data_IF_189717299891
#
_entry.id   IF_189717299891
#
_cell.length_a   1.000
_cell.length_b   1.000
_cell.length_c   1.000
_cell.angle_alpha   90.00
_cell.angle_beta   90.00
_cell.angle_gamma   90.00
#
_symmetry.space_group_name_H-M   'P 1'
#
loop_
_entity.id
_entity.type
_entity.pdbx_description
1 polymer ?
#
# COMPACT_ATOMS: atom_id res chain seq x y z
N UNK A 1 -8.34 -1.01 20.67
CA UNK A 1 -8.06 -1.99 20.52
C UNK A 1 -8.41 -3.18 21.40
N UNK A 2 -9.36 -3.59 20.07
CA UNK A 2 -9.91 -4.80 20.82
C UNK A 2 -9.30 -6.09 21.44
N UNK A 3 -7.91 -5.85 21.18
CA UNK A 3 -6.88 -6.80 22.05
C UNK A 3 -6.69 -6.70 23.61
N UNK A 4 -6.62 -5.30 23.75
CA UNK A 4 -6.19 -4.90 25.10
C UNK A 4 -4.71 -4.80 25.06
N UNK A 5 -4.24 -4.79 24.09
CA UNK A 5 -2.76 -4.05 23.99
C UNK A 5 -3.13 -2.75 23.36
N UNK A 6 -1.90 -1.78 23.86
CA UNK A 6 -1.39 -0.24 23.86
C UNK A 6 -0.83 -0.54 22.47
N UNK A 7 -1.41 0.32 21.90
CA UNK A 7 -1.38 0.82 20.20
C UNK A 7 -0.81 2.37 20.27
N UNK A 8 0.31 2.21 19.41
CA UNK A 8 0.88 3.68 19.52
C UNK A 8 1.03 3.67 17.61
N UNK A 9 0.28 5.19 17.40
CA UNK A 9 0.72 5.45 16.34
C UNK A 9 1.64 6.25 15.86
N UNK A 10 2.55 5.81 15.02
CA UNK A 10 3.85 6.47 14.68
C UNK A 10 3.72 7.62 13.46
N UNK A 11 3.93 8.66 13.51
CA UNK A 11 4.05 9.97 12.72
C UNK A 11 4.66 9.91 11.74
N UNK A 12 3.87 10.47 10.45
CA UNK A 12 4.82 10.39 9.00
C UNK A 12 5.37 11.94 8.55
N UNK A 13 5.90 12.51 7.59
CA UNK A 13 5.86 13.88 7.24
C UNK A 13 5.09 13.89 5.80
N UNK A 14 5.15 15.20 5.85
CA UNK A 14 4.62 15.64 4.65
C UNK A 14 4.28 14.54 3.48
N UNK A 15 5.21 13.96 3.01
CA UNK A 15 5.56 12.92 1.75
C UNK A 15 4.62 11.58 2.52
N UNK A 16 4.23 11.58 3.58
CA UNK A 16 3.81 10.27 4.03
C UNK A 16 4.82 9.25 4.07
N UNK A 17 6.02 9.48 4.46
CA UNK A 17 7.17 8.50 5.16
C UNK A 17 7.15 8.73 6.48
N UNK A 18 7.28 7.67 7.33
CA UNK A 18 7.67 7.73 8.56
C UNK A 18 8.70 8.33 9.00
N UNK A 19 7.94 8.69 10.30
CA UNK A 19 9.15 9.52 10.62
C UNK A 19 10.30 8.49 11.79
N UNK A 20 11.34 8.47 11.31
CA UNK A 20 12.59 7.37 11.75
C UNK A 20 12.76 8.04 13.23
N UNK A 21 13.17 9.18 13.55
CA UNK A 21 13.38 9.78 14.87
C UNK A 21 11.99 9.28 16.03
N UNK A 22 10.74 9.28 15.56
CA UNK A 22 9.39 9.12 16.33
C UNK A 22 9.94 7.72 16.59
N UNK A 23 9.94 6.83 15.19
CA UNK A 23 10.20 5.68 15.88
C UNK A 23 11.54 4.95 16.79
N UNK A 24 12.38 5.53 16.89
CA UNK A 24 13.51 5.49 17.53
C UNK A 24 13.29 6.06 18.96
N UNK A 25 12.59 6.79 18.73
CA UNK A 25 12.04 7.62 20.52
C UNK A 25 10.74 6.23 21.61
N UNK A 26 9.94 5.54 19.89
CA UNK A 26 9.11 4.62 20.15
C UNK A 26 9.64 3.54 20.82
N UNK A 27 10.45 2.96 20.58
CA UNK A 27 11.28 1.55 20.83
C UNK A 27 12.27 1.98 21.90
N UNK A 28 12.75 3.34 22.05
CA UNK A 28 13.53 3.35 23.41
C UNK A 28 12.75 3.32 24.39
N UNK A 29 11.52 3.84 24.81
CA UNK A 29 10.36 3.78 25.85
C UNK A 29 9.69 2.65 25.83
N UNK A 30 9.69 1.64 24.97
CA UNK A 30 9.28 0.66 25.05
C UNK A 30 9.75 -1.19 25.27
N UNK A 31 8.91 -2.08 25.83
CA UNK A 31 9.21 -3.07 26.05
C UNK A 31 9.19 -3.74 24.44
N UNK A 32 9.87 -4.78 23.91
CA UNK A 32 10.05 -5.45 22.90
C UNK A 32 8.40 -5.51 22.69
N UNK A 33 8.17 -5.18 20.86
CA UNK A 33 6.82 -4.92 20.59
C UNK A 33 6.72 -5.35 19.21
N UNK A 34 5.53 -5.29 18.61
CA UNK A 34 4.84 -5.92 16.94
C UNK A 34 4.81 -4.28 16.59
N UNK A 35 6.30 -4.12 15.54
CA UNK A 35 5.84 -3.24 14.59
C UNK A 35 5.29 -3.57 13.38
N UNK A 36 4.60 -2.57 13.23
CA UNK A 36 3.86 -2.56 11.60
C UNK A 36 3.54 -1.93 10.77
N UNK A 37 3.83 -2.02 9.25
CA UNK A 37 4.36 -0.84 8.63
C UNK A 37 3.72 -1.36 7.28
N UNK A 38 3.07 -0.86 6.35
CA UNK A 38 2.75 -0.90 5.35
C UNK A 38 4.48 -0.49 4.26
N UNK A 39 4.73 -1.14 3.05
CA UNK A 39 5.71 -1.23 2.19
C UNK A 39 5.63 -0.12 1.87
N UNK A 40 3.92 -0.01 1.25
CA UNK A 40 3.71 0.93 0.00
C UNK A 40 2.11 1.48 0.47
N UNK A 41 2.02 2.51 1.05
CA UNK A 41 0.96 3.44 0.70
C UNK A 41 -0.26 2.98 0.13
N UNK A 42 -1.51 2.49 0.57
CA UNK A 42 -2.34 2.14 -0.73
C UNK A 42 -3.05 3.29 -1.27
N UNK A 43 -3.16 4.62 -0.87
CA UNK A 43 -3.77 5.78 -1.54
C UNK A 43 -2.78 6.67 -2.45
N UNK A 44 -1.49 7.03 -1.76
CA UNK A 44 -0.58 7.57 -2.41
C UNK A 44 0.55 6.74 -3.47
N UNK A 45 0.60 5.37 -2.70
CA UNK A 45 1.97 4.85 -3.26
C UNK A 45 3.01 4.49 -2.50
N UNK A 46 3.18 6.06 -1.83
CA UNK A 46 4.55 5.94 -0.68
C UNK A 46 4.98 4.95 -0.39
N UNK A 47 6.59 4.66 -0.58
CA UNK A 47 6.91 3.22 -0.34
C UNK A 47 7.85 3.98 1.18
N UNK A 48 7.97 3.17 2.08
CA UNK A 48 8.33 3.12 3.19
C UNK A 48 9.75 2.51 3.07
N UNK A 49 11.06 3.05 3.93
CA UNK A 49 12.35 2.93 4.47
C UNK A 49 12.26 1.51 4.94
N UNK A 50 11.65 0.10 4.56
CA UNK A 50 11.43 -0.62 5.59
C UNK A 50 12.90 -1.66 5.91
N UNK A 51 13.83 -1.36 5.31
CA UNK A 51 15.32 -1.72 5.39
C UNK A 51 15.75 -1.38 6.69
N UNK A 52 15.84 -0.02 6.52
CA UNK A 52 16.02 1.01 7.85
C UNK A 52 15.25 0.91 9.30
N UNK A 53 14.06 0.69 9.50
CA UNK A 53 12.87 0.04 9.74
C UNK A 53 13.54 -1.47 10.80
N UNK A 54 13.36 -2.15 9.65
CA UNK A 54 13.99 -3.21 9.96
C UNK A 54 14.96 -3.61 11.05
N UNK A 55 16.13 -2.65 10.63
CA UNK A 55 17.58 -2.75 11.49
C UNK A 55 17.03 -2.41 13.01
N UNK A 56 16.32 -1.20 13.28
CA UNK A 56 15.85 -0.51 14.42
C UNK A 56 15.27 -1.29 15.32
N UNK A 57 14.04 -2.04 14.45
CA UNK A 57 13.11 -2.64 15.16
C UNK A 57 14.27 -4.32 15.35
N UNK A 58 14.94 -4.71 14.41
CA UNK A 58 15.89 -6.03 15.28
C UNK A 58 16.77 -5.78 16.73
N UNK A 59 17.20 -4.71 16.03
CA UNK A 59 18.20 -4.08 17.30
C UNK A 59 17.60 -3.68 18.67
N UNK A 60 16.25 -3.47 18.41
CA UNK A 60 15.60 -3.44 19.85
C UNK A 60 15.01 -4.69 20.35
N UNK A 61 15.31 -6.15 19.80
CA UNK A 61 14.96 -6.94 19.67
C UNK A 61 12.88 -7.27 19.50
N UNK A 62 12.14 -5.85 18.65
CA UNK A 62 11.30 -6.19 18.46
C UNK A 62 10.84 -6.95 16.90
N UNK A 63 9.62 -7.02 16.60
CA UNK A 63 9.03 -8.03 15.63
C UNK A 63 8.38 -7.10 14.47
N UNK A 64 9.08 -7.30 13.12
CA UNK A 64 8.62 -6.48 12.07
C UNK A 64 7.55 -7.05 11.31
N UNK A 65 6.48 -6.64 11.44
CA UNK A 65 5.30 -6.90 10.14
C UNK A 65 5.02 -5.93 9.14
N UNK A 66 5.58 -6.60 8.36
CA UNK A 66 5.00 -5.90 7.03
C UNK A 66 3.69 -6.41 5.65
N UNK A 67 2.47 -5.03 5.65
CA UNK A 67 1.91 -5.26 4.81
C UNK A 67 2.48 -5.17 3.21
N UNK A 68 2.52 -5.94 2.94
CA UNK A 68 3.21 -5.86 1.12
C UNK A 68 2.14 -5.93 0.27
N UNK A 69 0.74 -5.98 0.67
CA UNK A 69 -0.47 -5.67 -0.29
C UNK A 69 -0.40 -4.99 -1.72
N UNK A 70 0.14 -3.89 -1.06
CA UNK A 70 0.36 -2.99 -2.21
C UNK A 70 1.60 -2.63 -3.38
N UNK A 71 2.32 -3.64 -2.50
CA UNK A 71 4.48 -3.78 -3.09
C UNK A 71 4.27 -4.74 -4.23
N UNK A 72 3.28 -6.26 -3.87
CA UNK A 72 3.59 -7.53 -5.00
C UNK A 72 3.13 -7.41 -5.92
N UNK A 73 4.35 -7.41 -7.15
CA UNK A 73 3.73 -7.76 -8.31
C UNK A 73 4.02 -5.96 -8.88
N UNK A 74 4.83 -5.36 -8.01
CA UNK A 74 4.58 -3.92 -8.70
C UNK A 74 6.15 -3.26 -8.17
N UNK A 75 6.62 -3.97 -7.46
CA UNK A 75 8.29 -3.68 -6.88
C UNK A 75 8.92 -5.32 -6.48
N UNK A 76 10.00 -5.53 -6.85
CA UNK A 76 10.87 -6.83 -6.17
C UNK A 76 10.52 -6.42 -4.47
N UNK A 77 9.67 -7.67 -4.32
CA UNK A 77 9.69 -8.00 -3.32
C UNK A 77 10.07 -9.32 -2.17
N UNK A 78 11.03 -9.17 -1.31
CA UNK A 78 11.67 -10.32 -0.59
C UNK A 78 11.16 -10.04 0.89
N UNK A 79 11.14 -11.35 1.71
CA UNK A 79 11.13 -11.08 3.02
C UNK A 79 12.60 -10.71 3.52
N UNK A 80 13.99 -11.73 2.67
CA UNK A 80 15.38 -11.31 3.49
C UNK A 80 15.56 -9.53 2.84
N UNK A 81 15.54 -9.31 1.89
CA UNK A 81 15.68 -8.06 1.25
C UNK A 81 15.31 -6.91 2.28
N UNK A 82 13.93 -7.30 2.43
CA UNK A 82 13.55 -5.86 3.40
C UNK A 82 13.90 -6.04 5.37
N UNK A 83 14.20 -7.56 5.83
CA UNK A 83 14.71 -7.89 6.43
C UNK A 83 13.52 -7.83 7.82
N UNK A 84 11.81 -8.16 6.90
CA UNK A 84 10.80 -8.23 7.99
C UNK A 84 11.09 -9.47 8.43
N UNK A 85 10.08 -9.40 9.92
CA UNK A 85 9.68 -10.94 10.18
C UNK A 85 8.77 -11.85 9.95
N UNK A 86 7.85 -10.60 9.42
CA UNK A 86 6.60 -11.38 8.58
C UNK A 86 5.88 -10.59 7.15
N UNK A 87 5.75 -10.87 6.32
CA UNK A 87 5.00 -10.14 5.37
C UNK A 87 3.79 -10.56 4.80
N UNK A 88 2.61 -9.61 4.68
CA UNK A 88 1.46 -10.18 4.20
C UNK A 88 1.43 -9.77 2.77
N UNK A 89 1.04 -10.45 1.56
CA UNK A 89 0.18 -10.35 0.34
C UNK A 89 -1.17 -10.80 0.00
N UNK A 90 -1.94 -10.34 -0.52
CA UNK A 90 -3.30 -10.49 -1.22
C UNK A 90 -3.15 -11.10 -2.71
N UNK A 91 -3.58 -12.14 -3.10
CA UNK A 91 -3.91 -12.74 -4.34
C UNK A 91 -4.57 -11.94 -5.46
N UNK A 92 -5.61 -10.75 -5.01
CA UNK A 92 -6.50 -10.34 -6.05
C UNK A 92 -5.52 -8.66 -6.51
N UNK A 93 -4.80 -8.23 -5.74
CA UNK A 93 -4.08 -7.51 -5.65
C UNK A 93 -2.96 -7.67 -6.95
N UNK A 94 -2.54 -8.69 -7.33
CA UNK A 94 -1.76 -8.92 -8.20
C UNK A 94 -2.46 -9.97 -9.62
N UNK A 95 -3.49 -9.66 -9.42
CA UNK A 95 -4.58 -10.15 -10.61
C UNK A 95 -4.84 -12.04 -10.08
N UNK A 96 -4.47 -12.63 -9.15
CA UNK A 96 -5.39 -13.66 -8.55
C UNK A 96 -6.74 -13.64 -8.16
N UNK A 97 -7.11 -14.85 -7.51
CA UNK A 97 -8.81 -15.06 -6.76
C UNK A 97 -8.97 -13.94 -5.58
N UNK A 98 -10.10 -13.66 -5.34
CA UNK A 98 -10.21 -13.01 -3.91
C UNK A 98 -10.45 -13.95 -3.55
N UNK A 99 -10.37 -13.92 -1.82
CA UNK A 99 -10.36 -14.51 -0.60
C UNK A 99 -9.58 -15.39 -0.60
N UNK A 100 -8.06 -14.65 -1.09
CA UNK A 100 -7.22 -15.98 -0.47
C UNK A 100 -5.70 -14.91 -0.70
N UNK A 101 -4.56 -15.35 0.26
CA UNK A 101 -3.74 -14.25 0.22
C UNK A 101 -2.48 -15.05 1.07
N UNK A 102 -1.15 -14.67 1.21
CA UNK A 102 -0.51 -15.22 2.10
C UNK A 102 -0.10 -14.63 3.00
N UNK A 103 0.35 -15.36 4.34
CA UNK A 103 1.50 -14.52 5.25
C UNK A 103 2.76 -15.25 5.12
N UNK A 104 4.13 -14.49 5.10
CA UNK A 104 5.36 -14.86 4.76
C UNK A 104 6.06 -14.79 6.29
N UNK A 105 6.68 -15.62 6.74
CA UNK A 105 6.97 -15.94 7.95
C UNK A 105 8.60 -16.12 8.47
N UNK A 106 9.38 -15.34 8.70
CA UNK A 106 10.71 -15.99 8.99
C UNK A 106 10.51 -16.95 9.50
N UNK A 107 12.05 -18.09 9.13
CA UNK A 107 12.33 -19.42 9.67
C UNK A 107 12.28 -18.98 11.22
N UNK A 108 11.72 -19.63 11.92
CA UNK A 108 12.16 -19.66 13.92
C UNK A 108 10.94 -18.49 14.89
N UNK A 109 10.39 -18.05 13.97
CA UNK A 109 9.39 -16.72 14.03
C UNK A 109 7.84 -18.26 14.70
N UNK A 110 7.62 -17.75 15.68
CA UNK A 110 5.88 -18.87 16.25
C UNK A 110 5.17 -18.05 16.04
N UNK A 111 4.15 -18.32 15.07
CA UNK A 111 2.66 -17.79 15.21
C UNK A 111 1.99 -18.92 15.42
N UNK A 112 1.12 -18.28 16.62
CA UNK A 112 0.03 -19.26 17.23
C UNK A 112 -1.22 -18.74 16.34
N UNK A 113 -1.79 -20.31 15.78
CA UNK A 113 -2.82 -20.47 15.18
C UNK A 113 -4.31 -19.41 15.34
N UNK A 114 -4.87 -18.14 14.23
CA UNK A 114 -5.60 -17.48 14.83
C UNK A 114 -7.30 -18.13 14.53
N UNK A 115 -7.09 -19.19 14.06
CA UNK A 115 -8.23 -20.34 14.00
C UNK A 115 -7.26 -22.28 14.47
N UNK A 116 -8.04 -21.67 15.37
CA UNK A 116 -7.88 -23.74 16.04
C UNK A 116 -7.92 -24.40 14.74
N UNK A 117 -7.62 -25.51 14.80
CA UNK A 117 -8.58 -26.48 14.11
C UNK A 117 -7.70 -27.55 14.12
N UNK A 118 -7.75 -28.53 12.51
CA UNK A 118 -6.61 -29.81 12.29
C UNK A 118 -5.24 -29.51 12.16
N UNK A 119 -4.27 -30.27 11.53
CA UNK A 119 -3.35 -29.86 10.72
C UNK A 119 -2.99 -28.90 9.98
N UNK A 120 -4.20 -28.11 9.27
CA UNK A 120 -3.83 -27.53 8.11
C UNK A 120 -2.78 -26.47 8.24
N UNK A 121 -2.16 -26.39 7.28
CA UNK A 121 -1.26 -24.76 6.95
C UNK A 121 -0.04 -25.37 8.24
N UNK A 122 0.41 -26.41 8.61
CA UNK A 122 1.57 -26.92 9.49
C UNK A 122 0.62 -26.87 10.84
N UNK A 123 -0.61 -26.72 11.18
CA UNK A 123 -0.50 -26.36 12.54
C UNK A 123 -1.28 -24.44 12.35
N UNK A 124 -0.42 -23.93 11.82
CA UNK A 124 -0.81 -22.56 11.77
C UNK A 124 -2.42 -21.93 11.51
N UNK A 125 -2.98 -22.59 10.62
CA UNK A 125 -4.32 -22.22 10.27
C UNK A 125 -5.41 -23.49 10.05
N UNK A 126 -6.01 -23.64 11.29
CA UNK A 126 -7.38 -24.83 10.91
C UNK A 126 -8.48 -24.16 9.59
N UNK A 127 -8.74 -25.64 9.59
CA UNK A 127 -9.76 -25.20 8.48
C UNK A 127 -9.81 -25.46 6.88
N UNK A 128 -10.15 -26.43 6.13
CA UNK A 128 -9.73 -26.84 5.20
C UNK A 128 -9.34 -25.92 4.22
N UNK A 129 -8.36 -26.26 3.53
CA UNK A 129 -7.69 -24.87 2.40
C UNK A 129 -8.06 -24.58 1.06
N UNK A 130 -8.25 -23.46 0.77
CA UNK A 130 -9.01 -23.17 -0.13
C UNK A 130 -7.87 -23.54 -1.58
N UNK A 131 -7.77 -24.70 -2.07
CA UNK A 131 -6.90 -25.21 -3.32
C UNK A 131 -6.94 -24.38 -4.58
N UNK A 132 -8.50 -24.06 -4.95
CA UNK A 132 -8.30 -23.69 -6.28
C UNK A 132 -7.85 -22.26 -6.12
N UNK A 133 -8.26 -21.55 -5.14
CA UNK A 133 -7.75 -20.00 -4.47
C UNK A 133 -6.45 -20.00 -4.59
N UNK A 134 -5.06 -21.18 -3.92
CA UNK A 134 -3.71 -21.26 -3.72
C UNK A 134 -3.66 -21.29 -4.96
N UNK A 135 -3.80 -22.43 -6.07
CA UNK A 135 -3.33 -22.49 -7.51
C UNK A 135 -3.00 -21.17 -7.83
N UNK A 136 -4.91 -20.86 -8.00
CA UNK A 136 -4.43 -19.62 -8.93
C UNK A 136 -4.09 -18.22 -8.29
N UNK A 137 -3.38 -18.25 -6.77
CA UNK A 137 -2.64 -17.00 -6.14
C UNK A 137 -0.83 -17.47 -6.66
N UNK A 138 -0.53 -18.90 -6.53
CA UNK A 138 0.41 -19.20 -7.08
C UNK A 138 0.80 -18.78 -8.71
N UNK A 139 -0.04 -19.30 -9.39
CA UNK A 139 -0.24 -18.64 -10.97
C UNK A 139 -0.03 -17.26 -11.01
N UNK A 140 -1.20 -16.14 -10.10
CA UNK A 140 -0.36 -15.01 -10.03
C UNK A 140 0.65 -14.17 -9.95
N UNK A 141 1.06 -14.94 -8.70
CA UNK A 141 2.56 -14.34 -7.96
C UNK A 141 3.65 -14.84 -8.83
N UNK A 142 3.84 -16.02 -9.64
CA UNK A 142 4.41 -16.60 -10.93
C UNK A 142 5.07 -15.13 -12.19
N UNK A 143 3.29 -15.10 -12.49
CA UNK A 143 3.10 -13.97 -13.72
C UNK A 143 3.15 -12.35 -13.76
N UNK A 144 2.71 -12.55 -12.16
CA UNK A 144 3.28 -10.58 -11.65
C UNK A 144 4.98 -10.86 -11.81
N UNK A 145 5.55 -11.80 -11.42
CA UNK A 145 7.01 -11.27 -11.40
C UNK A 145 7.74 -11.21 -12.18
N UNK A 146 7.61 -11.57 -13.73
CA UNK A 146 7.50 -11.34 -14.78
C UNK A 146 6.89 -10.02 -15.20
N UNK A 147 6.23 -9.45 -14.57
CA UNK A 147 5.84 -8.50 -15.49
C UNK A 147 6.33 -7.13 -14.24
N UNK A 148 6.98 -7.17 -13.51
CA UNK A 148 8.31 -6.13 -12.79
C UNK A 148 9.28 -5.50 -14.18
N UNK A 149 9.44 -6.34 -14.74
CA UNK A 149 10.25 -5.65 -15.97
C UNK A 149 9.30 -3.91 -16.65
N UNK A 150 7.97 -4.24 -15.95
CA UNK A 150 7.46 -3.05 -16.86
C UNK A 150 7.07 -2.21 -15.73
N UNK A 151 7.50 -1.83 -14.76
CA UNK A 151 7.60 -0.60 -13.36
C UNK A 151 8.58 0.34 -14.34
N UNK A 152 8.99 0.22 -14.54
CA UNK A 152 10.30 1.49 -15.23
C UNK A 152 9.03 2.57 -16.62
N UNK A 153 8.34 1.27 -17.29
CA UNK A 153 8.04 2.25 -18.21
C UNK A 153 5.89 2.90 -17.81
N UNK A 154 5.62 2.16 -16.62
CA UNK A 154 4.65 2.37 -16.02
C UNK A 154 4.66 3.69 -15.03
N UNK A 155 6.37 3.60 -14.76
CA UNK A 155 6.96 5.08 -13.54
C UNK A 155 7.15 6.30 -15.07
N UNK A 156 6.99 5.88 -15.80
CA UNK A 156 7.12 7.17 -17.17
C UNK A 156 6.28 7.87 -17.69
N UNK A 157 4.87 6.27 -17.84
CA UNK A 157 3.86 7.20 -18.15
C UNK A 157 2.74 8.22 -16.81
N UNK A 158 3.32 7.52 -15.25
CA UNK A 158 2.60 8.19 -14.26
C UNK A 158 3.45 9.77 -13.99
N UNK A 159 4.66 9.58 -14.14
CA UNK A 159 5.14 10.90 -14.46
C UNK A 159 5.00 11.90 -15.24
N UNK A 160 5.10 11.35 -16.85
CA UNK A 160 4.14 12.02 -18.42
C UNK A 160 2.81 12.38 -17.42
N UNK A 161 1.91 12.15 -16.93
CA UNK A 161 0.68 12.07 -16.54
C UNK A 161 0.05 13.61 -15.56
N UNK A 162 1.36 12.95 -14.51
CA UNK A 162 1.57 14.11 -13.42
C UNK A 162 2.15 15.29 -14.09
N UNK A 163 2.91 15.62 -15.26
CA UNK A 163 3.67 16.66 -15.22
C UNK A 163 2.51 17.40 -15.88
N UNK A 164 1.57 16.81 -16.87
CA UNK A 164 0.60 17.32 -17.93
C UNK A 164 -0.52 17.92 -17.24
N UNK A 165 -0.54 16.74 -15.94
CA UNK A 165 -1.98 17.51 -15.01
C UNK A 165 -1.20 18.88 -14.26
N UNK A 166 0.18 18.94 -14.29
CA UNK A 166 0.64 20.51 -13.37
C UNK A 166 0.44 21.68 -14.49
N UNK A 167 0.92 20.92 -15.55
CA UNK A 167 0.41 21.86 -16.96
C UNK A 167 -0.93 22.61 -17.10
N UNK A 168 -1.80 21.98 -17.09
CA UNK A 168 -3.09 21.72 -17.62
C UNK A 168 -3.73 22.32 -15.77
N UNK A 169 -3.53 22.19 -14.72
CA UNK A 169 -3.87 22.91 -13.48
C UNK A 169 -2.42 22.94 -12.77
N UNK A 170 -2.18 24.64 -12.36
CA UNK A 170 -1.34 24.78 -12.08
C UNK A 170 -1.34 24.71 -10.22
N UNK A 171 -2.57 24.47 -9.80
CA UNK A 171 -2.74 24.37 -8.27
C UNK A 171 -3.22 22.99 -7.81
N UNK A 172 -2.59 22.13 -8.87
CA UNK A 172 -2.68 20.90 -8.32
C UNK A 172 -1.55 20.25 -7.90
N UNK A 173 -2.07 19.54 -6.35
CA UNK A 173 -0.95 19.00 -5.87
C UNK A 173 -1.09 17.81 -5.75
N UNK A 174 0.55 16.89 -6.05
CA UNK A 174 0.66 15.78 -6.25
C UNK A 174 1.10 15.01 -4.57
N UNK A 175 0.16 14.26 -3.66
CA UNK A 175 0.85 13.99 -2.48
C UNK A 175 1.88 12.89 -2.51
N UNK A 176 2.71 13.11 -2.02
CA UNK A 176 4.36 12.02 -1.50
C UNK A 176 5.14 12.33 -2.99
N UNK A 177 5.08 13.57 -3.31
CA UNK A 177 5.54 13.85 -5.24
C UNK A 177 6.96 13.27 -4.88
N UNK A 178 7.69 13.91 -3.27
CA UNK A 178 9.13 13.63 -3.34
C UNK A 178 9.84 12.55 -2.82
N UNK A 179 8.78 11.59 -2.65
CA UNK A 179 9.17 10.42 -1.96
C UNK A 179 9.28 9.33 -2.54
N UNK A 180 10.14 8.37 -2.74
CA UNK A 180 9.91 6.95 -3.56
C UNK A 180 8.87 6.49 -3.15
N UNK A 181 7.98 5.94 -4.58
CA UNK A 181 6.33 5.46 -4.74
C UNK A 181 6.29 4.59 -5.95
N UNK A 182 5.53 3.45 -5.44
CA UNK A 182 4.90 2.78 -6.66
C UNK A 182 5.11 3.44 -7.90
N UNK A 183 5.17 2.55 -8.90
CA UNK A 183 5.66 3.12 -10.28
C UNK A 183 4.30 3.30 -11.31
N UNK A 184 3.42 2.50 -10.65
CA UNK A 184 2.23 2.80 -11.28
C UNK A 184 1.00 3.73 -10.27
N UNK A 185 1.44 4.14 -9.59
CA UNK A 185 0.06 4.83 -8.29
C UNK A 185 0.77 6.10 -8.43
N UNK A 186 -0.73 7.40 -8.39
CA UNK A 186 -0.31 8.33 -8.20
C UNK A 186 -1.62 9.16 -7.61
N UNK A 187 -1.73 9.73 -6.12
CA UNK A 187 -2.33 10.37 -5.66
C UNK A 187 -2.28 11.95 -5.79
N UNK A 188 -3.66 12.51 -6.22
CA UNK A 188 -3.64 14.60 -6.58
C UNK A 188 -4.68 14.81 -5.91
N UNK A 189 -5.11 16.18 -5.65
CA UNK A 189 -5.94 16.73 -5.46
C UNK A 189 -5.92 18.28 -5.56
N UNK A 190 -7.38 19.08 -5.66
CA UNK A 190 -7.46 20.08 -5.94
C UNK A 190 -8.25 20.38 -5.06
N UNK A 191 -8.03 21.89 -4.80
CA UNK A 191 -9.14 22.80 -3.64
C UNK A 191 -10.66 22.96 -4.21
N UNK A 192 -11.30 23.00 -3.67
CA UNK A 192 -12.73 23.20 -4.46
C UNK A 192 -13.35 22.49 -5.14
N UNK A 193 -12.89 21.27 -5.79
CA UNK A 193 -13.47 19.88 -5.65
C UNK A 193 -13.84 18.46 -4.54
N UNK A 194 -14.51 18.35 -5.00
CA UNK A 194 -15.17 16.88 -4.28
C UNK A 194 -14.61 15.64 -5.25
N UNK A 195 -13.48 14.72 -4.34
CA UNK A 195 -13.15 14.05 -5.35
C UNK A 195 -14.56 12.47 -5.86
N UNK A 196 -15.34 12.48 -5.04
CA UNK A 196 -16.40 11.74 -5.45
C UNK A 196 -16.99 11.90 -6.96
N UNK A 197 -17.31 13.59 -7.28
CA UNK A 197 -17.65 13.92 -8.24
C UNK A 197 -17.04 13.76 -8.91
N UNK A 198 -15.34 13.91 -8.67
CA UNK A 198 -14.66 14.22 -10.28
C UNK A 198 -14.75 12.87 -10.39
N UNK A 199 -14.95 11.52 -9.28
CA UNK A 199 -14.54 10.27 -10.22
C UNK A 199 -16.05 10.02 -11.18
N UNK A 200 -17.03 10.50 -10.72
CA UNK A 200 -18.80 10.20 -11.35
C UNK A 200 -18.21 10.73 -12.54
N UNK A 201 -17.64 11.94 -12.84
CA UNK A 201 -17.56 12.74 -13.97
C UNK A 201 -16.42 11.89 -14.83
N UNK A 202 -15.88 11.42 -14.42
CA UNK A 202 -14.67 10.56 -15.09
C UNK A 202 -15.02 8.97 -15.75
N UNK A 203 -15.75 8.33 -14.49
CA UNK A 203 -16.53 7.04 -15.07
C UNK A 203 -17.24 7.78 -16.22
N UNK A 204 -18.60 8.60 -16.52
CA UNK A 204 -19.08 8.90 -17.50
C UNK A 204 -18.04 9.15 -18.37
N UNK A 205 -17.10 9.38 -18.76
CA UNK A 205 -16.21 9.22 -19.58
C UNK A 205 -15.04 7.98 -19.99
N UNK A 206 -15.86 6.86 -19.44
CA UNK A 206 -15.25 5.77 -19.71
C UNK A 206 -13.26 5.73 -18.59
N UNK A 207 -13.37 6.47 -17.36
CA UNK A 207 -11.97 6.76 -16.99
C UNK A 207 -12.29 6.20 -15.34
N UNK A 208 -11.68 4.90 -15.72
CA UNK A 208 -12.17 4.81 -13.78
C UNK A 208 -10.79 5.04 -13.19
N UNK A 209 -11.17 5.35 -12.10
CA UNK A 209 -10.31 6.40 -11.03
C UNK A 209 -10.84 6.30 -9.70
N UNK A 210 -9.93 6.19 -8.76
CA UNK A 210 -10.95 6.48 -7.17
C UNK A 210 -10.87 7.27 -6.48
N UNK A 211 -11.70 7.75 -5.38
CA UNK A 211 -11.45 8.46 -4.49
C UNK A 211 -10.52 8.43 -3.34
N UNK A 212 -9.69 9.17 -3.02
CA UNK A 212 -8.43 8.78 -2.24
C UNK A 212 -8.83 8.05 -0.75
N UNK A 213 -9.89 8.34 0.07
CA UNK A 213 -10.29 7.71 0.78
C UNK A 213 -10.96 6.55 0.26
N UNK A 214 -10.86 5.94 -0.74
CA UNK A 214 -11.77 4.70 -1.43
C UNK A 214 -11.50 3.45 -0.41
N UNK A 215 -10.75 3.21 0.64
CA UNK A 215 -10.79 1.61 1.41
C UNK A 215 -11.98 2.01 2.55
N UNK A 216 -12.28 3.14 3.03
CA UNK A 216 -13.16 3.07 4.15
C UNK A 216 -14.95 2.56 3.77
N UNK A 217 -15.15 1.46 4.06
CA UNK A 217 -16.41 0.86 3.52
C UNK A 217 -17.68 1.56 4.04
N UNK A 218 -17.92 1.44 2.29
CA UNK A 218 -18.78 2.34 2.28
C UNK A 218 -19.54 4.15 3.10
N UNK A 219 -18.41 4.07 3.52
CA UNK A 219 -18.98 5.43 4.14
C UNK A 219 -17.95 6.21 3.89
N UNK A 220 -18.03 7.71 3.26
CA UNK A 220 -17.61 8.80 2.83
C UNK A 220 -16.62 9.36 4.05
N UNK A 221 -15.33 8.78 4.12
CA UNK A 221 -14.44 9.30 5.58
C UNK A 221 -13.61 9.86 4.64
N UNK A 222 -13.15 11.19 5.21
CA UNK A 222 -11.82 12.07 5.44
C UNK A 222 -10.48 10.61 5.21
N UNK A 223 -9.46 10.98 4.58
CA UNK A 223 -8.62 10.62 4.11
C UNK A 223 -7.69 10.53 5.58
N UNK A 224 -7.38 9.47 6.48
CA UNK A 224 -6.17 9.31 7.69
C UNK A 224 -5.10 9.27 7.26
N UNK A 225 -5.27 8.87 5.58
CA UNK A 225 -3.36 9.10 5.38
C UNK A 225 -3.21 10.90 4.92
N UNK A 226 -3.71 11.11 3.99
CA UNK A 226 -3.70 12.56 3.86
C UNK A 226 -3.92 13.76 5.09
N UNK A 227 -4.51 13.53 6.33
CA UNK A 227 -4.68 14.02 7.44
C UNK A 227 -3.37 13.47 8.33
N UNK A 228 -2.66 12.50 8.20
CA UNK A 228 -1.39 12.12 9.00
C UNK A 228 -0.43 12.74 8.18
N UNK A 229 -0.42 13.41 7.02
CA UNK A 229 0.31 14.26 6.45
C UNK A 229 0.20 15.25 6.30
N UNK A 230 -0.87 15.83 7.29
CA UNK A 230 -0.95 17.25 7.52
C UNK A 230 -1.60 18.28 6.02
N UNK A 231 -2.19 17.41 5.43
CA UNK A 231 -2.91 17.95 4.43
C UNK A 231 -4.31 18.38 3.93
N UNK A 232 -4.03 19.80 4.28
CA UNK A 232 -5.62 20.77 4.46
C UNK A 232 -7.31 20.16 3.90
N UNK A 233 -7.99 20.33 4.62
CA UNK A 233 -8.76 19.26 4.51
C UNK A 233 -9.66 19.43 2.83
N UNK A 234 -9.91 20.76 2.33
CA UNK A 234 -10.79 20.71 0.88
C UNK A 234 -9.68 20.09 0.35
N UNK A 235 -8.18 20.37 0.48
CA UNK A 235 -7.43 19.52 -0.78
C UNK A 235 -7.81 18.12 -0.43
N UNK A 236 -7.78 17.62 0.28
CA UNK A 236 -7.90 16.11 0.81
C UNK A 236 -9.34 15.35 0.20
N UNK A 237 -10.22 16.50 0.54
CA UNK A 237 -11.67 16.13 -0.16
C UNK A 237 -11.87 16.46 -1.52
N UNK A 238 -10.48 16.80 -2.44
CA UNK A 238 -10.52 16.57 -3.76
C UNK A 238 -9.79 15.33 -4.17
N UNK A 239 -9.04 14.96 -3.29
CA UNK A 239 -8.42 14.14 -3.75
C UNK A 239 -8.43 12.56 -4.68
N UNK A 240 -7.96 12.22 -5.60
CA UNK A 240 -8.42 11.64 -6.70
C UNK A 240 -7.00 10.52 -6.33
N UNK A 241 -7.25 9.08 -6.74
CA UNK A 241 -6.49 8.09 -7.18
C UNK A 241 -6.25 7.52 -8.50
N UNK A 242 -5.09 7.65 -8.94
CA UNK A 242 -5.10 7.08 -10.39
C UNK A 242 -4.16 5.41 -10.00
N UNK A 243 -4.58 4.34 -10.88
CA UNK A 243 -3.47 3.25 -10.29
C UNK A 243 -3.68 2.60 -12.22
N UNK A 244 -2.47 3.04 -12.55
CA UNK A 244 -2.24 2.26 -14.20
C UNK A 244 -2.21 1.40 -13.88
N UNK A 245 -2.56 0.25 -14.92
CA UNK A 245 -2.15 -1.10 -15.19
C UNK A 245 -1.19 -1.84 -16.14
N UNK A 246 -1.14 -2.55 -16.39
CA UNK A 246 -0.11 -3.11 -17.32
C UNK A 246 -0.60 -2.62 -18.86
N UNK A 247 -1.66 -2.83 -19.01
CA UNK A 247 -2.51 -2.43 -20.46
C UNK A 247 -2.52 -0.82 -20.82
N UNK A 248 -2.07 -0.33 -19.49
CA UNK A 248 -2.70 1.02 -19.89
C UNK A 248 -1.79 2.08 -20.64
N UNK A 249 -2.13 2.36 -21.92
CA UNK A 249 -1.69 3.13 -23.36
C UNK A 249 -1.48 4.18 -22.97
N UNK A 250 -0.53 5.12 -23.85
CA UNK A 250 -0.60 6.66 -23.56
C UNK A 250 -1.72 7.28 -24.17
N UNK A 251 -2.71 6.69 -24.67
CA UNK A 251 -3.99 7.42 -25.35
C UNK A 251 -5.06 7.40 -23.76
N UNK A 252 -4.76 6.42 -23.27
CA UNK A 252 -5.27 6.14 -21.96
C UNK A 252 -5.45 7.60 -20.57
N UNK A 253 -4.11 7.65 -20.89
CA UNK A 253 -3.58 8.68 -20.12
C UNK A 253 -3.56 10.03 -20.30
N UNK A 254 -3.24 10.31 -21.99
CA UNK A 254 -3.82 11.40 -22.73
C UNK A 254 -5.20 12.28 -22.18
N UNK A 255 -6.12 10.99 -22.19
CA UNK A 255 -8.19 10.96 -21.87
C UNK A 255 -7.98 11.51 -20.16
N UNK A 256 -6.84 11.10 -19.92
CA UNK A 256 -7.09 11.81 -17.77
C UNK A 256 -6.78 13.21 -18.00
N UNK A 257 -6.05 14.04 -19.08
CA UNK A 257 -5.47 15.00 -18.56
C UNK A 257 -6.57 15.89 -19.25
#
# INVERSE_FOLDING_TARGET
AASGLGVEDLPVNSDGVIDMAALDAALSTSAPALVCVMVANNETGVLQPIREIAERVTAHGSILFCDGVQAAGKIPLSVENLGCDALAVSAHKIGGPMGVGALVVRAGLVVPPSVAGGGQELGRRGGSENVSGIVGFGLAAELSAGELALGAALAGKRDRMEADLRAAMPDVCIFGADAPRLPNTSCFGLSGLHGETVVMALDLANISVSAGAACSSGKVSRSHVLDAMGVEHDLSNGAIRVSLGRDTDDAAVDRLV
#
